data_IF_507079025067
#
_entry.id   IF_507079025067
#
_cell.length_a   1.000
_cell.length_b   1.000
_cell.length_c   1.000
_cell.angle_alpha   90.00
_cell.angle_beta   90.00
_cell.angle_gamma   90.00
#
_symmetry.space_group_name_H-M   'P 1'
#
loop_
_entity.id
_entity.type
_entity.pdbx_description
1 polymer ?
#
# COMPACT_ATOMS: atom_id res chain seq x y z
N UNK A 1 -25.27 3.38 22.67
CA UNK A 1 -23.78 2.86 22.68
C UNK A 1 -23.46 2.96 21.18
N UNK A 2 -22.80 3.49 20.87
CA UNK A 2 -21.91 4.21 19.51
C UNK A 2 -20.93 2.99 19.07
N UNK A 3 -21.26 2.30 18.35
CA UNK A 3 -20.23 1.04 17.36
C UNK A 3 -19.42 2.35 16.87
N UNK A 4 -18.14 1.66 17.61
CA UNK A 4 -16.96 2.13 17.00
C UNK A 4 -16.72 1.46 15.52
N UNK A 5 -16.70 2.76 14.50
CA UNK A 5 -15.83 2.00 13.14
C UNK A 5 -14.51 1.51 13.36
N UNK A 6 -13.93 0.15 12.86
CA UNK A 6 -12.80 -0.62 12.38
C UNK A 6 -11.41 0.46 13.02
N UNK A 7 -10.83 -0.63 13.73
CA UNK A 7 -9.76 -0.52 14.21
C UNK A 7 -8.52 -0.15 13.41
N UNK A 8 -8.63 -0.74 12.26
CA UNK A 8 -7.69 0.88 11.82
C UNK A 8 -7.77 2.05 11.16
N UNK A 9 -8.98 2.29 11.05
CA UNK A 9 -8.90 3.97 11.15
C UNK A 9 -8.92 4.88 11.95
N UNK A 10 -8.99 3.87 13.61
CA UNK A 10 -8.85 5.30 14.51
C UNK A 10 -7.59 5.06 15.53
N UNK A 11 -6.83 4.35 14.42
CA UNK A 11 -5.15 5.10 15.37
C UNK A 11 -5.07 6.32 14.80
N UNK A 12 -5.07 7.45 14.92
CA UNK A 12 -5.13 8.73 14.76
C UNK A 12 -4.27 8.87 13.35
N UNK A 13 -4.33 9.37 12.08
CA UNK A 13 -3.54 9.09 11.08
C UNK A 13 -2.99 9.85 11.17
N UNK A 14 -2.80 11.29 12.29
CA UNK A 14 -1.73 12.52 12.40
C UNK A 14 -0.71 11.87 13.08
N UNK A 15 -0.68 10.83 14.12
CA UNK A 15 0.10 9.89 14.73
C UNK A 15 1.02 9.33 14.01
N UNK A 16 0.45 8.82 13.15
CA UNK A 16 1.11 7.75 12.13
C UNK A 16 2.29 8.25 10.97
N UNK A 17 1.76 9.51 10.63
CA UNK A 17 2.51 10.65 9.68
C UNK A 17 3.67 10.99 10.17
N UNK A 18 3.27 11.82 11.50
CA UNK A 18 4.43 12.55 12.51
C UNK A 18 5.84 11.63 12.82
N UNK A 19 5.11 10.32 12.58
CA UNK A 19 6.28 9.05 13.29
C UNK A 19 7.05 8.60 12.37
N UNK A 20 6.54 9.26 10.68
CA UNK A 20 7.27 8.37 9.90
C UNK A 20 8.98 9.08 9.77
N UNK A 21 8.68 10.21 10.08
CA UNK A 21 10.09 11.02 10.07
C UNK A 21 11.40 10.34 11.12
N UNK A 22 10.71 9.90 12.06
CA UNK A 22 11.79 9.42 13.13
C UNK A 22 12.40 7.79 12.93
N UNK A 23 10.95 7.08 12.38
CA UNK A 23 11.46 5.56 11.89
C UNK A 23 12.50 5.62 10.71
N UNK A 24 12.54 6.41 9.31
CA UNK A 24 12.94 6.14 8.17
C UNK A 24 14.62 6.44 8.29
N UNK A 25 14.89 7.32 8.95
CA UNK A 25 15.78 7.83 9.47
C UNK A 25 16.81 7.05 11.17
N UNK A 26 16.21 6.13 11.49
CA UNK A 26 16.30 5.28 12.62
C UNK A 26 17.10 4.26 11.91
N UNK A 27 18.60 3.80 12.28
CA UNK A 27 19.18 3.41 12.42
C UNK A 27 19.14 1.77 12.80
N UNK A 28 18.42 1.69 14.37
CA UNK A 28 17.94 0.86 15.41
C UNK A 28 16.39 -0.05 14.19
N UNK A 29 15.58 1.06 14.13
CA UNK A 29 14.33 0.80 13.88
C UNK A 29 14.60 -0.27 12.76
N UNK A 30 15.21 0.03 11.59
CA UNK A 30 15.75 -0.37 9.94
C UNK A 30 16.24 -1.23 10.35
N UNK A 31 17.66 -1.66 11.16
CA UNK A 31 17.69 -3.15 11.76
C UNK A 31 17.15 -4.14 12.26
N UNK A 32 16.34 -3.57 12.64
CA UNK A 32 14.99 -4.21 13.53
C UNK A 32 14.32 -5.52 12.35
N UNK A 33 13.63 -4.23 11.36
CA UNK A 33 12.96 -4.51 10.27
C UNK A 33 13.50 -5.69 9.18
N UNK A 34 14.75 -5.22 8.66
CA UNK A 34 15.62 -5.66 8.11
C UNK A 34 15.87 -7.28 8.23
N UNK A 35 15.79 -7.80 10.07
CA UNK A 35 16.23 -8.91 10.12
C UNK A 35 14.61 -9.52 10.43
N UNK A 36 13.33 -8.64 10.89
CA UNK A 36 12.25 -9.62 10.45
C UNK A 36 12.06 -9.59 8.83
N UNK A 37 12.42 -8.92 7.91
CA UNK A 37 11.67 -9.39 6.83
C UNK A 37 12.93 -10.08 6.20
N UNK A 38 14.13 -10.80 6.73
CA UNK A 38 14.73 -11.47 5.82
C UNK A 38 15.69 -11.22 5.29
N UNK A 39 17.27 -11.89 5.01
CA UNK A 39 17.99 -11.55 4.00
C UNK A 39 17.85 -10.79 2.74
N UNK A 40 16.68 -11.75 2.30
CA UNK A 40 16.51 -11.45 0.76
C UNK A 40 16.33 -9.81 0.67
N UNK A 41 15.66 -9.59 1.63
CA UNK A 41 14.81 -8.17 1.55
C UNK A 41 15.53 -6.94 1.37
N UNK A 42 14.98 -6.64 -0.09
CA UNK A 42 15.60 -5.38 -0.77
C UNK A 42 15.97 -4.05 0.14
N UNK A 43 17.06 -3.68 0.38
CA UNK A 43 17.34 -2.68 1.34
C UNK A 43 16.63 -1.61 0.87
N UNK A 44 16.44 -0.89 -0.48
CA UNK A 44 16.07 0.42 -0.77
C UNK A 44 14.48 0.64 -0.63
N UNK A 45 13.99 -0.56 -0.15
CA UNK A 45 12.43 -1.13 0.27
C UNK A 45 12.20 -0.37 1.73
N UNK A 46 11.94 0.70 1.65
CA UNK A 46 11.65 1.37 3.31
C UNK A 46 11.12 0.40 4.07
N UNK A 47 11.08 0.52 5.53
CA UNK A 47 10.32 0.08 6.33
C UNK A 47 8.87 0.64 6.24
N UNK A 48 7.84 -0.48 6.84
CA UNK A 48 6.25 -0.35 6.79
C UNK A 48 5.12 -0.54 5.26
N UNK A 49 6.06 -1.91 4.87
CA UNK A 49 4.99 -2.37 3.49
C UNK A 49 5.39 -4.08 3.95
N UNK A 50 3.94 -4.56 3.55
CA UNK A 50 4.19 -6.30 3.61
C UNK A 50 4.87 -6.28 2.36
N UNK A 51 5.42 -5.71 1.61
CA UNK A 51 6.19 -6.28 0.67
C UNK A 51 6.99 -7.12 0.93
N UNK A 52 6.80 -8.26 0.48
CA UNK A 52 8.08 -8.91 1.01
C UNK A 52 8.52 -9.91 -0.60
N UNK A 53 9.46 -10.44 -0.63
CA UNK A 53 10.13 -10.59 -1.35
C UNK A 53 9.44 -11.58 -2.46
N UNK A 54 8.54 -12.33 -2.01
CA UNK A 54 7.42 -13.05 -2.74
C UNK A 54 6.51 -11.84 -3.17
N UNK A 55 6.04 -11.12 -3.05
CA UNK A 55 5.19 -10.03 -3.16
C UNK A 55 6.05 -9.52 -4.76
N UNK A 56 7.20 -8.47 -4.23
CA UNK A 56 7.71 -8.20 -5.51
C UNK A 56 7.98 -9.19 -6.41
N UNK A 57 8.11 -10.58 -6.21
CA UNK A 57 8.45 -11.44 -7.77
C UNK A 57 7.51 -11.67 -8.16
N UNK A 58 5.71 -11.83 -7.58
CA UNK A 58 4.80 -12.03 -7.80
C UNK A 58 4.66 -10.78 -8.75
N UNK A 59 5.04 -9.68 -8.26
CA UNK A 59 4.59 -7.95 -9.18
C UNK A 59 5.12 -8.15 -10.50
N UNK A 60 6.28 -8.85 -10.21
CA UNK A 60 7.99 -8.55 -11.48
C UNK A 60 6.93 -9.36 -12.18
N UNK A 61 6.51 -10.69 -12.01
CA UNK A 61 5.95 -11.54 -13.27
C UNK A 61 4.66 -10.81 -13.74
N UNK A 62 3.86 -10.14 -12.99
CA UNK A 62 2.33 -9.68 -13.91
C UNK A 62 3.31 -8.54 -14.59
N UNK A 63 3.82 -7.53 -13.77
CA UNK A 63 4.05 -6.47 -14.81
C UNK A 63 5.38 -6.38 -15.81
N UNK A 64 5.76 -7.66 -16.15
CA UNK A 64 7.00 -7.89 -17.38
C UNK A 64 6.10 -8.59 -18.34
N UNK A 65 5.07 -8.89 -18.22
CA UNK A 65 3.88 -9.62 -19.12
C UNK A 65 3.19 -7.92 -19.46
N UNK A 66 2.91 -7.55 -19.14
CA UNK A 66 2.26 -5.77 -19.53
C UNK A 66 3.21 -5.31 -20.18
N UNK A 67 4.54 -4.72 -20.03
CA UNK A 67 6.03 -4.00 -20.25
C UNK A 67 5.01 -2.87 -20.11
N UNK A 68 4.93 -2.07 -19.04
CA UNK A 68 4.43 -0.78 -19.28
C UNK A 68 5.39 -0.04 -18.84
N UNK A 69 5.37 1.46 -19.76
CA UNK A 69 5.84 2.38 -19.81
C UNK A 69 5.95 3.57 -18.52
N UNK A 70 4.42 3.14 -18.07
CA UNK A 70 4.46 4.37 -17.34
C UNK A 70 3.38 3.59 -16.05
N UNK A 71 4.00 3.65 -14.64
CA UNK A 71 3.31 2.62 -13.69
C UNK A 71 3.15 4.13 -12.30
N UNK A 72 1.99 4.33 -12.14
CA UNK A 72 1.58 5.02 -10.65
C UNK A 72 1.77 4.16 -9.62
N UNK A 73 2.44 4.11 -8.74
CA UNK A 73 2.69 4.00 -7.40
C UNK A 73 1.90 4.67 -6.25
N UNK A 74 0.68 4.03 -5.78
CA UNK A 74 -0.39 4.53 -5.11
C UNK A 74 -0.05 4.38 -3.81
N UNK A 75 -0.13 5.18 -3.14
CA UNK A 75 0.38 4.95 -1.62
C UNK A 75 2.06 5.04 -1.33
N UNK A 76 2.86 5.91 -2.39
CA UNK A 76 4.50 5.10 -2.34
C UNK A 76 5.45 5.37 -1.40
N UNK A 77 4.62 6.23 0.08
CA UNK A 77 6.04 6.30 1.15
C UNK A 77 6.84 7.03 0.81
N UNK A 78 8.06 6.46 1.35
CA UNK A 78 9.24 7.28 1.43
C UNK A 78 9.95 6.48 -0.09
N UNK A 79 9.11 6.24 -1.34
CA UNK A 79 9.58 6.33 -2.87
C UNK A 79 10.28 4.89 -2.64
N UNK A 80 10.54 3.59 -1.78
CA UNK A 80 11.58 2.57 -2.40
C UNK A 80 10.95 1.70 -3.25
N UNK A 81 9.62 1.51 -3.05
CA UNK A 81 8.75 0.65 -4.00
C UNK A 81 9.04 1.45 -5.56
N UNK A 82 8.49 2.66 -5.58
CA UNK A 82 9.20 3.59 -6.83
C UNK A 82 10.19 3.39 -7.42
N UNK A 83 11.46 3.28 -6.28
CA UNK A 83 12.63 3.07 -6.92
C UNK A 83 13.19 1.71 -7.59
N UNK A 84 12.78 0.55 -6.64
CA UNK A 84 12.31 -0.70 -7.11
C UNK A 84 11.56 -1.13 -7.84
N UNK A 85 10.62 -0.64 -8.92
CA UNK A 85 9.97 -0.25 -10.28
C UNK A 85 10.47 -0.06 -11.14
N UNK A 86 11.19 1.49 -11.11
CA UNK A 86 12.16 1.88 -11.96
C UNK A 86 12.73 1.03 -12.50
N UNK A 87 13.96 0.35 -11.44
CA UNK A 87 15.27 -0.01 -11.66
C UNK A 87 14.52 -1.76 -12.34
N UNK A 88 13.54 -2.08 -12.06
CA UNK A 88 12.83 -3.74 -12.76
C UNK A 88 12.34 -3.61 -13.38
N UNK A 89 11.91 -2.57 -13.92
CA UNK A 89 10.82 -2.75 -15.40
C UNK A 89 11.95 -1.45 -16.30
N UNK A 90 12.35 -0.84 -16.07
CA UNK A 90 12.96 0.12 -16.59
C UNK A 90 11.91 1.50 -16.87
N UNK A 91 10.97 1.73 -16.00
CA UNK A 91 9.67 2.58 -16.88
C UNK A 91 9.90 3.65 -15.71
N UNK A 92 8.69 4.51 -16.55
CA UNK A 92 8.47 5.94 -15.44
C UNK A 92 7.42 5.63 -14.43
N UNK A 93 7.90 5.96 -13.48
CA UNK A 93 7.20 6.05 -12.30
C UNK A 93 7.10 6.94 -11.65
N UNK A 94 5.33 7.23 -11.10
CA UNK A 94 4.49 9.01 -10.93
C UNK A 94 4.20 7.71 -8.98
N UNK A 95 4.88 8.57 -7.99
CA UNK A 95 4.62 8.45 -6.28
C UNK A 95 4.09 9.47 -6.23
N UNK A 96 2.59 8.43 -5.66
CA UNK A 96 1.86 9.87 -5.12
C UNK A 96 1.67 8.91 -3.52
N UNK A 97 1.82 9.89 -2.76
CA UNK A 97 1.81 9.63 -1.14
C UNK A 97 0.95 11.38 -0.04
N UNK A 98 -0.07 10.68 0.35
CA UNK A 98 -0.27 12.52 1.59
C UNK A 98 0.24 12.91 2.09
N UNK A 99 1.70 12.27 2.46
CA UNK A 99 2.52 12.67 3.69
C UNK A 99 3.93 13.23 2.80
N UNK A 100 4.01 14.80 3.56
CA UNK A 100 4.35 15.72 2.72
C UNK A 100 6.10 15.52 3.37
N UNK A 101 6.33 15.01 4.20
CA UNK A 101 8.04 13.91 4.65
C UNK A 101 8.11 13.08 3.49
N UNK A 102 6.81 12.18 3.87
CA UNK A 102 7.75 10.88 2.83
C UNK A 102 8.25 11.41 1.52
N UNK A 103 6.86 12.55 0.69
CA UNK A 103 7.51 12.74 -0.30
C UNK A 103 8.97 13.53 -0.74
N UNK A 104 8.66 14.21 0.09
CA UNK A 104 10.19 14.91 0.39
C UNK A 104 11.79 14.00 0.83
N UNK A 105 11.51 12.65 0.99
CA UNK A 105 12.25 12.21 1.50
C UNK A 105 12.39 10.82 -0.04
N UNK A 106 11.35 11.01 -0.44
CA UNK A 106 11.34 9.96 -1.56
C UNK A 106 12.28 10.84 -2.44
N UNK A 107 11.87 12.55 -2.52
CA UNK A 107 13.01 12.89 -3.46
C UNK A 107 14.24 13.06 -3.48
N UNK A 108 14.61 13.01 -2.32
CA UNK A 108 15.65 13.37 -1.48
C UNK A 108 16.67 12.09 -1.73
N UNK A 109 16.06 10.79 -1.85
CA UNK A 109 16.82 9.54 -1.99
C UNK A 109 16.75 9.05 -2.81
N UNK A 110 16.29 9.51 -3.89
CA UNK A 110 16.20 9.24 -5.82
C UNK A 110 16.91 9.89 -6.33
N UNK A 111 18.00 9.17 -6.95
CA UNK A 111 18.99 9.76 -7.95
C UNK A 111 18.47 10.34 -8.80
N UNK A 112 19.26 11.45 -9.30
CA UNK A 112 19.02 12.86 -10.07
C UNK A 112 19.09 12.38 -11.66
N UNK A 113 18.19 12.67 -12.47
CA UNK A 113 17.74 11.62 -13.64
C UNK A 113 16.99 10.16 -13.64
N UNK A 114 16.88 9.78 -12.38
CA UNK A 114 16.22 8.80 -12.34
C UNK A 114 14.53 9.15 -13.59
N UNK A 115 13.65 8.10 -13.86
CA UNK A 115 12.56 8.34 -14.32
C UNK A 115 11.35 8.15 -13.36
N UNK A 116 11.20 8.85 -12.32
CA UNK A 116 10.36 8.92 -11.57
C UNK A 116 10.35 10.13 -10.80
N UNK A 117 8.82 11.09 -10.54
CA UNK A 117 8.17 11.94 -10.13
C UNK A 117 7.42 11.35 -9.04
N UNK A 118 7.91 12.60 -7.53
CA UNK A 118 6.88 12.27 -6.64
C UNK A 118 5.72 13.30 -6.93
N UNK A 119 4.65 12.95 -5.96
CA UNK A 119 3.67 14.07 -5.59
C UNK A 119 3.26 14.20 -4.36
N UNK A 120 2.68 14.75 -3.73
CA UNK A 120 2.06 15.37 -2.66
C UNK A 120 0.70 15.26 -2.73
N UNK A 121 -0.07 13.83 -2.70
CA UNK A 121 -1.41 14.38 -3.04
C UNK A 121 -2.51 13.25 -2.12
N UNK A 122 -3.86 13.63 -1.81
CA UNK A 122 -4.75 12.31 -1.43
C UNK A 122 -4.92 12.05 -2.61
N UNK A 123 -5.74 10.89 -2.30
CA UNK A 123 -6.25 10.08 -2.92
C UNK A 123 -7.51 10.30 -3.29
N UNK A 124 -8.47 11.09 -2.81
CA UNK A 124 -9.61 11.50 -3.09
C UNK A 124 -9.40 12.93 -4.20
N UNK A 125 -8.14 12.85 -4.43
CA UNK A 125 -8.01 14.02 -5.52
C UNK A 125 -7.48 13.93 -6.76
N UNK A 126 -6.99 12.13 -6.66
CA UNK A 126 -6.33 11.75 -7.99
C UNK A 126 -6.72 12.26 -9.26
N UNK A 127 -7.73 12.68 -9.58
CA UNK A 127 -8.25 13.37 -10.65
C UNK A 127 -7.75 14.53 -11.56
N UNK A 128 -7.01 15.27 -10.01
CA UNK A 128 -5.92 16.37 -10.12
C UNK A 128 -4.76 15.62 -11.16
N UNK A 129 -4.23 14.82 -11.02
CA UNK A 129 -3.53 14.19 -12.11
C UNK A 129 -3.14 14.01 -13.50
N UNK A 130 -2.81 14.94 -14.16
CA UNK A 130 -2.77 15.08 -15.56
C UNK A 130 -1.79 14.41 -16.45
N UNK A 131 -2.22 12.77 -15.86
CA UNK A 131 -1.30 11.85 -16.35
C UNK A 131 -1.87 10.48 -16.83
N UNK A 132 -1.58 9.97 -17.74
CA UNK A 132 -1.71 8.25 -17.61
C UNK A 132 -0.63 7.63 -17.88
N UNK A 133 -0.92 6.18 -17.08
CA UNK A 133 -0.39 5.05 -17.05
C UNK A 133 -0.90 3.84 -17.50
N UNK A 134 -0.17 2.78 -17.32
CA UNK A 134 -0.69 1.82 -18.10
C UNK A 134 -0.94 0.54 -16.84
N UNK A 135 -0.40 1.27 -15.77
CA UNK A 135 -0.23 0.03 -14.26
C UNK A 135 -0.39 1.12 -13.62
N UNK A 136 -1.24 0.91 -12.12
CA UNK A 136 -1.45 1.53 -10.78
C UNK A 136 -1.48 0.11 -9.56
N UNK A 137 -0.12 0.84 -8.87
CA UNK A 137 -0.02 -0.71 -7.65
C UNK A 137 -0.35 0.23 -6.68
N UNK A 138 -0.82 -0.64 -5.53
CA UNK A 138 -0.65 0.11 -4.26
C UNK A 138 -0.65 -1.23 -3.19
N UNK A 139 0.28 -0.93 -2.32
CA UNK A 139 0.86 -1.88 -1.62
C UNK A 139 0.13 -1.37 -0.21
N UNK A 140 -0.70 -2.17 0.12
CA UNK A 140 -1.18 -1.72 1.90
C UNK A 140 -1.62 -0.45 2.00
N UNK A 141 -2.19 0.49 1.20
CA UNK A 141 -2.28 1.69 0.54
C UNK A 141 -4.22 1.93 0.21
N UNK A 142 -3.82 1.49 -0.90
CA UNK A 142 -5.36 1.59 -1.10
C UNK A 142 -6.53 1.47 -0.02
N UNK A 143 -6.88 0.43 0.65
CA UNK A 143 -7.60 0.33 1.38
C UNK A 143 -8.14 1.42 2.67
N UNK A 144 -7.07 2.30 3.26
CA UNK A 144 -7.22 3.24 3.39
C UNK A 144 -7.89 4.41 3.02
N UNK A 145 -8.34 4.48 1.51
CA UNK A 145 -9.36 5.76 0.56
C UNK A 145 -10.64 5.63 1.71
N UNK A 146 -11.20 6.37 1.71
CA UNK A 146 -12.04 7.15 2.40
C UNK A 146 -13.59 6.57 1.60
N UNK A 147 -13.21 7.05 0.06
CA UNK A 147 -14.06 6.99 -1.08
C UNK A 147 -13.83 6.13 -1.99
N UNK A 148 -13.99 4.39 -1.54
CA UNK A 148 -13.39 3.52 -2.54
C UNK A 148 -13.71 3.46 -3.88
N UNK A 149 -14.85 3.83 -3.92
CA UNK A 149 -15.67 4.31 -5.10
C UNK A 149 -15.22 5.36 -6.05
N UNK A 150 -15.11 6.58 -5.92
CA UNK A 150 -14.47 7.55 -6.16
C UNK A 150 -13.17 7.36 -6.75
N UNK A 151 -12.02 6.36 -5.93
CA UNK A 151 -10.66 6.81 -5.58
C UNK A 151 -10.44 5.76 -7.33
N UNK A 152 -11.52 4.50 -7.32
CA UNK A 152 -11.49 3.32 -8.42
C UNK A 152 -11.74 4.01 -9.58
N UNK A 153 -12.79 4.86 -9.57
CA UNK A 153 -13.07 5.80 -11.01
C UNK A 153 -12.12 6.88 -11.22
N UNK A 154 -11.54 7.20 -10.59
CA UNK A 154 -10.16 7.79 -10.48
C UNK A 154 -8.62 7.23 -11.46
N UNK A 155 -8.71 5.92 -10.78
CA UNK A 155 -8.06 4.88 -11.49
C UNK A 155 -8.35 4.46 -12.45
N UNK A 156 -9.11 4.54 -12.76
CA UNK A 156 -9.86 4.03 -14.16
C UNK A 156 -9.90 4.82 -15.19
N UNK A 157 -9.63 6.30 -14.92
CA UNK A 157 -9.41 7.15 -15.56
C UNK A 157 -8.24 7.43 -15.65
N UNK A 158 -6.96 7.20 -14.84
CA UNK A 158 -5.40 7.52 -15.00
C UNK A 158 -4.87 6.57 -15.69
N UNK A 159 -5.45 5.01 -15.83
CA UNK A 159 -5.07 3.90 -16.40
C UNK A 159 -5.56 3.96 -18.36
N UNK A 160 -4.79 3.71 -18.64
CA UNK A 160 -4.66 3.69 -20.59
C UNK A 160 -5.56 2.37 -20.78
N UNK A 161 -6.20 2.61 -21.70
CA UNK A 161 -7.41 1.16 -22.36
C UNK A 161 -6.04 -0.13 -21.66
N UNK A 162 -7.32 -0.90 -21.34
CA UNK A 162 -6.15 -2.29 -20.93
C UNK A 162 -5.10 -2.24 -20.12
N UNK A 163 -5.05 -1.05 -19.34
CA UNK A 163 -3.98 -1.39 -18.31
C UNK A 163 -4.67 -2.19 -17.08
N UNK A 164 -3.76 -1.89 -16.11
CA UNK A 164 -3.43 -3.05 -15.09
C UNK A 164 -3.44 -1.99 -13.50
N UNK A 165 -4.46 -2.60 -12.77
CA UNK A 165 -4.56 -2.48 -11.08
C UNK A 165 -4.27 -3.64 -10.29
N UNK A 166 -2.91 -3.27 -9.68
CA UNK A 166 -2.51 -3.88 -8.64
C UNK A 166 -2.39 -3.89 -7.31
N UNK A 167 -2.95 -4.43 -6.51
CA UNK A 167 -2.99 -4.27 -5.03
C UNK A 167 -2.91 -4.90 -3.73
N UNK A 168 -2.94 -4.70 -2.94
CA UNK A 168 -2.81 -5.49 -1.75
C UNK A 168 -3.90 -5.49 -0.71
N UNK A 169 -4.81 -6.04 -0.01
CA UNK A 169 -5.65 -6.22 1.23
C UNK A 169 -5.47 -6.98 1.72
N UNK A 170 -6.37 -6.50 2.88
CA UNK A 170 -6.57 -8.01 3.95
C UNK A 170 -8.12 -7.93 4.40
N UNK A 171 -8.75 -9.79 4.33
CA UNK A 171 -10.33 -9.75 4.41
C UNK A 171 -10.47 -9.22 5.81
N UNK A 172 -11.75 -7.84 5.21
CA UNK A 172 -12.14 -7.06 6.75
C UNK A 172 -12.73 -8.00 7.30
N UNK A 173 -12.88 -7.29 9.16
CA UNK A 173 -13.34 -7.97 10.30
C UNK A 173 -15.22 -8.53 9.61
N UNK A 174 -15.46 -9.80 10.00
CA UNK A 174 -16.90 -9.99 9.61
C UNK A 174 -18.36 -8.93 10.55
N UNK A 175 -19.10 -8.57 10.39
CA UNK A 175 -19.66 -7.65 10.72
C UNK A 175 -19.18 -5.55 10.50
N UNK A 176 -18.01 -5.94 9.77
CA UNK A 176 -17.40 -4.44 9.88
C UNK A 176 -18.39 -4.20 8.28
N UNK A 177 -19.18 -2.73 8.18
CA UNK A 177 -19.14 -2.27 6.88
C UNK A 177 -18.34 -2.58 5.71
N UNK A 178 -17.47 -2.85 5.86
CA UNK A 178 -15.95 -3.18 4.65
C UNK A 178 -15.87 -4.81 4.49
N UNK A 179 -16.40 -5.83 5.59
CA UNK A 179 -16.76 -7.16 5.58
C UNK A 179 -17.75 -7.55 4.04
N UNK A 180 -18.74 -6.84 4.11
CA UNK A 180 -19.61 -6.70 3.08
C UNK A 180 -18.89 -6.42 1.70
N UNK A 181 -17.72 -6.21 1.42
CA UNK A 181 -17.24 -5.57 0.36
C UNK A 181 -16.00 -6.46 -0.27
N UNK A 182 -15.49 -7.61 0.44
CA UNK A 182 -14.15 -8.63 0.19
C UNK A 182 -15.06 -9.89 -0.80
N UNK A 183 -15.14 -10.85 -0.30
CA UNK A 183 -15.05 -12.04 -1.44
C UNK A 183 -15.81 -11.40 -2.56
N UNK A 184 -17.67 -10.95 -2.28
CA UNK A 184 -18.32 -10.47 -3.28
C UNK A 184 -17.98 -8.80 -3.54
N UNK A 185 -17.32 -8.13 -3.04
CA UNK A 185 -17.23 -6.56 -3.31
C UNK A 185 -16.34 -6.12 -4.06
N UNK A 186 -15.24 -6.52 -3.60
CA UNK A 186 -13.44 -6.29 -4.47
C UNK A 186 -14.41 -6.30 -5.82
N UNK A 187 -14.80 -7.65 -5.84
CA UNK A 187 -15.70 -7.73 -7.63
C UNK A 187 -16.42 -6.47 -7.62
N UNK A 188 -17.33 -6.74 -6.57
CA UNK A 188 -18.32 -5.63 -7.07
C UNK A 188 -17.86 -4.19 -7.34
N UNK A 189 -17.21 -3.79 -6.52
CA UNK A 189 -16.90 -2.26 -6.64
C UNK A 189 -15.50 -2.40 -7.79
N UNK A 190 -14.80 -3.35 -8.00
CA UNK A 190 -14.29 -3.39 -9.19
C UNK A 190 -14.90 -3.12 -10.37
N UNK A 191 -16.17 -4.08 -11.04
CA UNK A 191 -16.95 -4.16 -12.10
C UNK A 191 -17.97 -3.12 -12.26
N UNK A 192 -17.97 -2.28 -11.08
CA UNK A 192 -19.00 -0.99 -10.88
C UNK A 192 -18.40 -0.17 -11.21
N UNK A 193 -16.70 -0.03 -11.15
CA UNK A 193 -16.22 0.79 -11.72
C UNK A 193 -15.38 0.94 -12.89
N UNK A 194 -15.72 0.27 -13.91
CA UNK A 194 -14.84 -0.44 -14.99
C UNK A 194 -14.01 -0.98 -15.37
N UNK A 195 -13.55 -2.02 -14.06
CA UNK A 195 -12.62 -2.98 -13.95
C UNK A 195 -13.09 -4.59 -14.21
N UNK A 196 -12.47 -5.68 -14.58
CA UNK A 196 -12.62 -7.00 -14.52
C UNK A 196 -11.81 -7.11 -13.90
N UNK A 197 -12.13 -8.29 -13.20
CA UNK A 197 -11.10 -9.09 -11.95
C UNK A 197 -10.15 -10.03 -12.57
N UNK A 198 -9.37 -9.82 -12.68
CA UNK A 198 -8.32 -11.06 -13.29
C UNK A 198 -8.19 -11.73 -12.08
N UNK A 199 -7.71 -11.48 -11.00
CA UNK A 199 -6.76 -12.71 -9.97
C UNK A 199 -6.82 -12.35 -8.85
N UNK A 200 -7.42 -12.75 -7.56
CA UNK A 200 -7.33 -12.55 -6.75
C UNK A 200 -6.34 -13.38 -6.23
N UNK A 201 -5.02 -13.55 -5.57
CA UNK A 201 -4.22 -14.45 -4.92
C UNK A 201 -3.94 -13.82 -3.57
N UNK A 202 -4.25 -15.47 -2.44
CA UNK A 202 -4.12 -15.43 -1.32
C UNK A 202 -2.29 -14.82 -1.06
N UNK A 203 -2.58 -14.39 0.10
CA UNK A 203 -0.63 -14.07 0.56
C UNK A 203 -0.27 -14.69 1.52
N UNK A 204 0.37 -15.75 1.44
CA UNK A 204 0.34 -16.74 2.86
C UNK A 204 1.85 -16.00 3.27
N UNK A 205 1.73 -16.05 5.02
CA UNK A 205 2.92 -15.95 5.33
C UNK A 205 3.20 -14.64 5.77
N UNK A 206 2.01 -13.62 5.62
CA UNK A 206 2.35 -12.00 5.57
C UNK A 206 2.04 -12.06 7.18
N UNK A 207 1.37 -12.75 8.09
CA UNK A 207 1.14 -12.78 9.99
C UNK A 207 2.00 -13.34 10.08
N UNK A 208 2.87 -14.04 9.80
CA UNK A 208 4.56 -14.16 10.43
C UNK A 208 4.92 -13.45 10.07
N UNK A 209 5.25 -12.58 8.74
CA UNK A 209 6.07 -11.38 9.30
C UNK A 209 5.98 -10.37 9.48
N UNK A 210 4.43 -10.03 9.70
CA UNK A 210 4.22 -8.74 10.99
C UNK A 210 4.16 -9.49 12.48
N UNK A 211 4.24 -10.38 12.75
CA UNK A 211 4.44 -10.73 13.93
C UNK A 211 6.03 -11.23 13.99
N UNK A 212 6.63 -11.45 13.53
CA UNK A 212 8.12 -11.49 13.09
C UNK A 212 8.73 -9.68 13.71
N UNK A 213 8.04 -8.86 13.08
CA UNK A 213 8.04 -7.49 12.89
C UNK A 213 8.09 -6.86 14.20
N UNK A 214 6.54 -7.41 15.05
CA UNK A 214 6.39 -6.94 16.14
C UNK A 214 7.06 -7.48 17.40
N UNK A 215 7.58 -9.11 17.27
CA UNK A 215 7.86 -9.75 17.94
C UNK A 215 9.71 -8.53 18.20
N UNK A 216 10.30 -8.33 17.02
CA UNK A 216 11.70 -7.87 17.37
C UNK A 216 11.25 -6.02 18.12
N UNK A 217 10.35 -5.53 17.42
CA UNK A 217 9.48 -4.38 18.07
C UNK A 217 9.60 -4.11 20.16
N UNK A 218 8.57 -5.36 20.59
CA UNK A 218 8.66 -5.84 21.73
C UNK A 218 9.70 -6.24 22.42
N UNK A 219 10.71 -6.80 21.82
CA UNK A 219 11.79 -7.15 22.54
C UNK A 219 12.89 -6.27 22.64
N UNK A 220 12.78 -4.96 21.98
CA UNK A 220 13.26 -4.05 21.91
C UNK A 220 12.95 -2.44 22.29
N UNK A 221 11.79 -2.78 22.97
CA UNK A 221 11.15 -1.29 23.39
C UNK A 221 12.31 -0.43 24.23
N UNK A 222 12.52 -1.44 24.92
CA UNK A 222 13.96 -0.25 26.08
C UNK A 222 14.51 0.39 25.20
N UNK A 223 15.22 -0.14 24.14
CA UNK A 223 16.28 0.03 23.36
C UNK A 223 15.54 1.24 22.31
N UNK A 224 14.66 1.34 22.25
CA UNK A 224 13.34 1.90 21.12
C UNK A 224 13.86 3.31 21.36
N UNK A 225 12.87 3.16 22.92
CA UNK A 225 12.23 4.52 23.70
C UNK A 225 13.87 4.86 23.88
N UNK A 226 15.12 4.52 23.97
CA UNK A 226 16.66 5.77 24.21
C UNK A 226 16.77 6.44 22.97
N UNK A 227 16.20 6.13 21.89
CA UNK A 227 16.65 6.54 20.61
C UNK A 227 15.23 6.92 19.12
N UNK A 228 13.63 7.00 19.47
CA UNK A 228 13.11 7.33 19.48
C UNK A 228 11.94 8.06 20.06
N UNK A 229 11.22 9.12 20.15
CA UNK A 229 9.74 9.62 20.90
C UNK A 229 9.28 8.53 21.40
N UNK A 230 8.81 9.33 22.57
CA UNK A 230 8.09 7.96 23.45
C UNK A 230 6.76 8.32 23.13
N UNK A 231 5.97 8.97 22.54
CA UNK A 231 5.02 8.80 21.99
C UNK A 231 4.99 8.30 20.39
N UNK A 232 6.05 7.68 19.68
CA UNK A 232 6.31 6.75 18.56
C UNK A 232 6.33 5.88 19.35
N UNK A 233 7.03 5.17 20.22
CA UNK A 233 7.14 3.71 20.77
C UNK A 233 5.76 3.39 21.65
N UNK A 234 5.38 4.42 22.24
CA UNK A 234 3.51 3.76 22.16
C UNK A 234 2.79 3.53 21.32
N UNK A 235 3.02 4.36 20.24
CA UNK A 235 2.16 4.10 18.90
C UNK A 235 2.45 2.81 18.25
N UNK A 236 3.44 2.24 18.41
CA UNK A 236 4.30 1.19 17.93
C UNK A 236 3.74 -0.31 18.90
N UNK A 237 3.58 0.22 20.54
CA UNK A 237 3.38 -1.37 21.22
C UNK A 237 1.59 -1.24 21.00
N UNK A 238 1.14 -0.11 20.74
CA UNK A 238 -0.48 0.18 20.50
C UNK A 238 -0.76 -0.83 19.75
N UNK A 239 0.07 -0.80 18.38
CA UNK A 239 -0.06 -1.32 17.17
C UNK A 239 0.10 -2.76 17.23
N UNK A 240 1.03 -3.30 18.50
CA UNK A 240 1.32 -4.64 18.49
C UNK A 240 -0.23 -4.97 19.31
N UNK A 241 -0.78 -4.15 20.06
CA UNK A 241 -1.50 -5.11 20.86
C UNK A 241 -2.91 -4.59 19.92
N UNK A 242 -3.09 -3.96 19.14
CA UNK A 242 -4.61 -4.19 18.38
C UNK A 242 -4.64 -4.99 17.45
N UNK A 243 -3.24 -4.85 16.29
CA UNK A 243 -3.00 -5.88 15.06
C UNK A 243 -2.46 -6.94 15.44
N UNK A 244 -1.30 -7.00 16.08
CA UNK A 244 -0.81 -8.10 16.58
C UNK A 244 -1.46 -9.42 17.30
N UNK A 245 -2.52 -8.68 18.12
CA UNK A 245 -3.53 -10.25 18.42
C UNK A 245 -4.42 -10.40 17.61
N UNK A 246 -4.68 -9.82 16.09
CA UNK A 246 -5.51 -10.12 15.19
C UNK A 246 -4.96 -11.17 13.76
N UNK A 247 -3.64 -11.04 13.52
CA UNK A 247 -2.67 -11.59 12.81
C UNK A 247 -2.93 -12.97 12.68
N UNK A 248 -3.70 -13.79 12.79
CA UNK A 248 -4.01 -15.15 13.39
C UNK A 248 -5.33 -15.29 13.71
N UNK A 249 -6.31 -14.32 13.20
CA UNK A 249 -7.77 -14.31 13.15
C UNK A 249 -8.05 -15.56 12.00
N UNK A 250 -7.68 -15.72 11.13
CA UNK A 250 -8.38 -16.34 9.81
C UNK A 250 -8.52 -15.52 8.90
N UNK A 251 -8.34 -14.05 8.95
CA UNK A 251 -8.74 -13.68 7.52
C UNK A 251 -7.52 -13.66 7.08
N UNK A 252 -7.90 -14.04 5.36
CA UNK A 252 -6.61 -14.08 4.44
C UNK A 252 -6.06 -12.49 4.34
N UNK A 253 -5.16 -12.31 3.56
CA UNK A 253 -4.08 -11.37 2.74
C UNK A 253 -4.16 -11.52 1.42
N UNK A 254 -5.03 -10.19 0.38
CA UNK A 254 -4.60 -10.73 -1.27
C UNK A 254 -4.00 -9.63 -1.46
N UNK A 255 -3.30 -9.97 -2.64
CA UNK A 255 -3.29 -9.44 -4.36
C UNK A 255 -4.30 -9.34 -4.96
N UNK A 256 -4.92 -8.64 -4.90
CA UNK A 256 -5.84 -8.27 -5.78
C UNK A 256 -5.15 -7.35 -7.61
N UNK A 257 -5.59 -8.35 -8.34
CA UNK A 257 -5.15 -8.01 -10.22
C UNK A 257 -6.33 -7.95 -10.65
N UNK A 258 -6.98 -6.69 -11.33
CA UNK A 258 -7.70 -6.37 -12.02
C UNK A 258 -6.93 -5.22 -13.18
N UNK A 259 -8.40 -5.50 -14.44
CA UNK A 259 -8.02 -4.86 -15.73
C UNK A 259 -8.54 -3.71 -15.94
N UNK A 260 -8.80 -2.47 -16.48
CA UNK A 260 -9.30 -1.48 -17.22
C UNK A 260 -9.64 -1.96 -17.95
N UNK A 261 -11.47 -1.90 -18.39
CA UNK A 261 -12.44 -2.59 -19.58
C UNK A 261 -13.20 -1.04 -19.46
N UNK A 262 -13.20 -1.13 -21.05
CA UNK A 262 -14.34 0.18 -21.68
C UNK A 262 -15.80 -0.04 -20.68
N UNK A 263 -16.02 0.80 -20.32
CA UNK A 263 -17.57 0.78 -19.74
C UNK A 263 -18.72 1.14 -20.79
N UNK A 264 -19.17 0.26 -21.41
CA UNK A 264 -20.34 0.57 -21.94
C UNK A 264 -21.13 1.75 -21.76
N UNK A 265 -21.22 2.46 -23.14
CA UNK A 265 -22.17 3.76 -22.45
C UNK A 265 -23.35 2.98 -22.30
N UNK A 266 -24.38 2.81 -21.09
CA UNK A 266 -25.71 2.39 -20.82
C UNK A 266 -26.44 3.37 -22.16
N UNK A 267 -26.53 3.20 -23.30
CA UNK A 267 -27.58 3.35 -23.90
C UNK A 267 -28.89 3.77 -23.20
N UNK A 268 -29.29 4.68 -22.54
CA UNK A 268 -30.76 5.34 -22.59
C UNK A 268 -31.53 4.72 -22.85
N UNK A 269 -32.48 3.43 -22.90
CA UNK A 269 -33.55 3.46 -23.45
C UNK A 269 -34.67 4.64 -23.23
N UNK A 270 -34.72 5.03 -24.01
CA UNK A 270 -36.33 6.09 -23.92
C UNK A 270 -37.46 5.18 -24.00
#
# INVERSE_FOLDING_TARGET
VKLHKSGYADIKQSNYMDSYQYRLNNALFNSLWTKAAGEKYPSELQPYSSCTVQLLEQLQGKLITCNPETVLDLGCGAGGFSRWLNQTLNCHVLGVDRSEFAIEYAQQHTLKGSNIEFFKLEFENLSSLSAKCDSVISIDALPFARDEDQVLSDIHHLLNKGGQLLFTTREPLEGSPKFKMLGSAWRLALEKNGFELIEATEREGISEFWHAVYQEWVGHEVQLRKVLPEEVVDGLMLEVEQVGSRLFDGRPWWLIHAKRIEMEEQKEKQ
#
